data_IF_895990388889
#
_entry.id   IF_895990388889
#
_cell.length_a   1.000
_cell.length_b   1.000
_cell.length_c   1.000
_cell.angle_alpha   90.00
_cell.angle_beta   90.00
_cell.angle_gamma   90.00
#
_symmetry.space_group_name_H-M   'P 1'
#
loop_
_entity.id
_entity.type
_entity.pdbx_description
1 polymer ?
#
# COMPACT_ATOMS: atom_id res chain seq x y z
N UNK A 1 32.09 -20.52 -14.72
CA UNK A 1 31.78 -20.46 -13.38
C UNK A 1 30.74 -20.31 -13.20
N UNK A 2 29.56 -21.43 -12.40
CA UNK A 2 28.73 -21.15 -12.07
C UNK A 2 28.00 -20.09 -11.21
N UNK A 3 27.01 -19.30 -11.94
CA UNK A 3 26.48 -18.03 -10.79
C UNK A 3 25.54 -18.57 -9.71
N UNK A 4 26.55 -17.61 -8.95
CA UNK A 4 26.21 -18.26 -7.28
C UNK A 4 24.55 -18.12 -7.01
N UNK A 5 23.99 -19.23 -6.78
CA UNK A 5 22.64 -19.32 -6.48
C UNK A 5 22.48 -18.33 -5.47
N UNK A 6 21.72 -17.08 -4.92
CA UNK A 6 21.08 -16.87 -3.74
C UNK A 6 20.85 -17.77 -2.84
N UNK A 7 20.96 -17.59 -1.30
CA UNK A 7 20.59 -18.48 -0.34
C UNK A 7 18.76 -19.92 -0.78
N UNK A 8 17.79 -19.03 -1.50
CA UNK A 8 16.25 -19.55 -1.53
C UNK A 8 16.40 -19.74 -3.17
N UNK A 9 17.88 -20.29 -3.75
CA UNK A 9 17.98 -20.90 -5.10
C UNK A 9 17.78 -20.25 -6.26
N UNK A 10 17.03 -18.88 -6.31
CA UNK A 10 16.97 -18.01 -7.07
C UNK A 10 18.03 -17.39 -7.98
N UNK A 11 18.45 -16.68 -9.27
CA UNK A 11 19.10 -16.13 -9.75
C UNK A 11 19.27 -14.86 -8.91
N UNK A 12 20.37 -13.92 -9.74
CA UNK A 12 20.45 -12.29 -9.15
C UNK A 12 19.11 -11.12 -9.62
N UNK A 13 18.17 -11.49 -10.62
CA UNK A 13 17.94 -10.89 -11.16
C UNK A 13 16.08 -11.79 -10.87
N UNK A 14 16.73 -13.02 -11.00
CA UNK A 14 15.08 -13.41 -10.59
C UNK A 14 13.47 -13.30 -9.34
N UNK A 15 12.77 -12.88 -9.76
CA UNK A 15 11.67 -11.95 -9.14
C UNK A 15 11.34 -13.24 -7.80
N UNK A 16 10.98 -13.05 -7.01
CA UNK A 16 9.87 -14.25 -5.74
C UNK A 16 8.68 -14.51 -6.50
N UNK A 17 7.98 -15.40 -6.50
CA UNK A 17 7.06 -15.67 -6.93
C UNK A 17 5.94 -14.63 -6.68
N UNK A 18 4.80 -14.22 -7.64
CA UNK A 18 4.16 -13.64 -7.23
C UNK A 18 2.64 -13.52 -7.68
N UNK A 19 1.87 -13.47 -6.52
CA UNK A 19 0.20 -14.31 -6.98
C UNK A 19 -0.40 -12.58 -6.20
N UNK A 20 -1.32 -12.19 -6.91
CA UNK A 20 -2.64 -11.35 -6.60
C UNK A 20 -3.90 -11.86 -6.54
N UNK A 21 -4.77 -11.60 -5.21
CA UNK A 21 -6.45 -12.36 -5.34
C UNK A 21 -7.30 -10.52 -5.17
N UNK A 22 -7.70 -10.55 -6.22
CA UNK A 22 -8.42 -9.44 -6.08
C UNK A 22 -9.65 -8.96 -5.88
N UNK A 23 -10.36 -8.71 -4.85
CA UNK A 23 -12.13 -8.87 -4.33
C UNK A 23 -11.92 -9.37 -3.51
N UNK A 24 -10.25 -9.55 -2.51
CA UNK A 24 -10.04 -10.33 -1.21
C UNK A 24 -10.91 -9.75 0.05
N UNK A 25 -11.02 -8.66 0.29
CA UNK A 25 -12.02 -7.75 1.39
C UNK A 25 -13.54 -7.27 0.15
N UNK A 26 -14.19 -8.28 0.80
CA UNK A 26 -15.69 -7.82 0.22
C UNK A 26 -16.19 -6.47 0.26
N UNK A 27 -16.05 -5.94 1.62
CA UNK A 27 -16.36 -4.58 1.69
C UNK A 27 -16.04 -3.29 1.44
N UNK A 28 -14.52 -3.43 0.90
CA UNK A 28 -13.67 -1.99 0.21
C UNK A 28 -14.68 -2.11 -1.21
N UNK A 29 -14.25 -1.11 -2.13
CA UNK A 29 -14.30 -0.67 -2.98
C UNK A 29 -14.01 -1.22 -4.01
N UNK A 30 -12.61 -1.54 -3.47
CA UNK A 30 -11.55 -2.30 -4.15
C UNK A 30 -10.19 -2.85 -3.25
N UNK A 31 -9.73 -3.81 -3.44
CA UNK A 31 -9.30 -5.19 -3.03
C UNK A 31 -8.65 -5.61 -3.61
N UNK A 32 -6.82 -5.95 -2.94
CA UNK A 32 -6.18 -7.08 -3.62
C UNK A 32 -5.03 -7.64 -2.28
N UNK A 33 -5.19 -8.71 -2.51
CA UNK A 33 -4.50 -9.57 -1.44
C UNK A 33 -3.30 -9.70 -2.22
N UNK A 34 -1.61 -9.02 -2.39
CA UNK A 34 -0.73 -9.44 -2.70
C UNK A 34 0.24 -10.07 -2.48
N UNK A 35 1.35 -11.00 -2.73
CA UNK A 35 2.16 -11.98 -2.16
C UNK A 35 3.23 -11.86 -3.37
N UNK A 36 4.42 -11.57 -2.49
CA UNK A 36 5.44 -11.80 -3.36
C UNK A 36 6.35 -12.37 -2.32
N UNK A 37 6.51 -13.75 -2.72
CA UNK A 37 7.47 -14.97 -1.73
C UNK A 37 6.19 -15.03 -0.52
N UNK A 38 7.40 -14.62 0.35
CA UNK A 38 6.71 -14.54 2.05
C UNK A 38 5.76 -13.56 2.60
N UNK A 39 6.02 -11.93 1.44
CA UNK A 39 5.59 -11.26 1.80
C UNK A 39 4.12 -11.29 1.23
N UNK A 40 3.11 -10.54 2.15
CA UNK A 40 1.92 -10.29 2.10
C UNK A 40 1.31 -9.08 2.41
N UNK A 41 0.68 -8.61 1.36
CA UNK A 41 0.12 -7.36 1.74
C UNK A 41 -1.46 -7.11 1.27
N UNK A 42 -2.43 -6.81 2.37
CA UNK A 42 -3.90 -6.71 2.01
C UNK A 42 -3.69 -5.31 1.93
N UNK A 43 -4.42 -4.57 0.38
CA UNK A 43 -4.44 -3.46 -0.45
C UNK A 43 -6.05 -3.20 -0.06
N UNK A 44 -6.54 -2.16 0.62
CA UNK A 44 -7.64 -1.58 0.49
C UNK A 44 -7.71 -0.68 -0.66
N UNK A 45 -8.81 0.09 -1.16
CA UNK A 45 -9.39 1.39 -1.39
C UNK A 45 -10.58 1.47 -1.36
N UNK A 46 -11.00 2.75 -0.77
CA UNK A 46 -11.90 3.41 -0.10
C UNK A 46 -12.33 4.96 -0.76
N UNK A 47 -13.20 4.55 -1.19
CA UNK A 47 -13.89 6.07 -2.15
C UNK A 47 -14.27 7.01 -0.63
N UNK A 48 -14.43 8.09 -0.68
CA UNK A 48 -14.70 9.09 0.48
C UNK A 48 -14.95 10.12 -0.56
N UNK A 49 -16.65 10.53 -0.16
CA UNK A 49 -16.72 12.20 -0.64
C UNK A 49 -16.17 13.30 0.47
N UNK A 50 -15.45 14.19 -0.54
CA UNK A 50 -15.05 15.25 0.12
C UNK A 50 -13.64 15.01 -0.27
N UNK A 51 -12.92 16.34 0.02
CA UNK A 51 -11.35 16.45 -0.14
C UNK A 51 -10.90 17.11 0.96
N UNK A 52 -9.39 17.02 1.43
CA UNK A 52 -8.66 18.01 1.97
C UNK A 52 -9.28 19.38 2.46
N UNK A 53 -9.43 20.27 3.20
CA UNK A 53 -9.90 21.80 3.07
C UNK A 53 -8.57 22.97 2.33
N UNK A 54 -7.53 21.90 2.21
CA UNK A 54 -6.86 23.15 1.38
C UNK A 54 -7.36 22.97 -0.38
N UNK A 55 -7.59 21.74 -0.48
CA UNK A 55 -8.40 21.30 -1.63
C UNK A 55 -9.64 21.85 -2.23
N UNK A 56 -10.40 21.75 -1.31
CA UNK A 56 -12.06 22.38 -1.63
C UNK A 56 -12.05 23.44 -2.73
N UNK A 57 -12.91 23.09 -3.64
CA UNK A 57 -13.39 24.47 -4.40
C UNK A 57 -12.29 24.15 -5.69
N UNK A 58 -11.23 23.28 -5.59
CA UNK A 58 -10.44 23.33 -6.96
C UNK A 58 -10.77 22.58 -7.71
N UNK A 59 -11.79 21.61 -7.48
CA UNK A 59 -12.70 20.64 -8.71
C UNK A 59 -11.49 19.67 -8.75
N UNK A 60 -10.95 19.33 -7.99
CA UNK A 60 -9.53 18.06 -8.44
C UNK A 60 -10.09 16.92 -6.95
N UNK A 61 -9.54 16.24 -7.05
CA UNK A 61 -9.23 14.52 -6.06
C UNK A 61 -8.92 14.36 -5.63
N UNK A 62 -8.21 13.84 -4.54
CA UNK A 62 -7.45 13.20 -3.86
C UNK A 62 -6.94 11.98 -3.74
N UNK A 63 -5.70 11.18 -3.99
CA UNK A 63 -5.12 9.90 -3.48
C UNK A 63 -4.56 10.22 -1.99
N UNK A 64 -4.84 9.43 -0.97
CA UNK A 64 -3.46 9.26 0.30
C UNK A 64 -3.65 7.78 0.67
N UNK A 65 -2.53 7.42 1.15
CA UNK A 65 -2.47 6.08 1.76
C UNK A 65 -2.18 6.32 3.19
N UNK A 66 -2.50 4.84 3.90
CA UNK A 66 -2.23 4.87 4.81
C UNK A 66 -1.35 3.20 4.88
N UNK A 67 -0.42 2.64 5.87
CA UNK A 67 0.68 1.64 5.73
C UNK A 67 0.51 1.42 7.33
N UNK A 68 -0.22 -0.13 7.25
CA UNK A 68 0.43 -0.62 8.80
C UNK A 68 1.13 -2.15 8.46
N UNK A 69 2.00 -2.40 9.59
CA UNK A 69 2.76 -3.32 10.03
C UNK A 69 1.66 -3.96 10.80
N UNK A 70 0.87 -5.78 10.69
CA UNK A 70 0.82 -6.44 12.17
C UNK A 70 1.95 -6.72 12.86
N UNK A 71 1.74 -6.53 14.18
CA UNK A 71 2.68 -6.68 15.14
C UNK A 71 3.75 -7.97 14.82
N UNK A 72 2.80 -9.32 14.18
CA UNK A 72 3.64 -10.61 14.17
C UNK A 72 4.02 -10.38 12.54
N UNK A 73 3.85 -9.65 11.94
CA UNK A 73 4.20 -9.40 10.54
C UNK A 73 5.77 -9.81 10.25
N UNK A 74 6.67 -10.06 11.36
CA UNK A 74 8.32 -10.09 10.95
C UNK A 74 8.63 -10.95 11.82
N UNK A 75 9.68 -11.54 12.10
CA UNK A 75 10.40 -12.46 12.81
C UNK A 75 10.04 -12.37 14.38
N UNK A 76 10.40 -11.50 14.45
CA UNK A 76 10.46 -10.95 15.74
C UNK A 76 8.93 -9.45 15.72
N UNK A 77 8.26 -9.97 17.23
CA UNK A 77 6.95 -9.15 17.22
C UNK A 77 7.18 -7.84 17.34
N UNK A 78 6.93 -6.74 16.64
CA UNK A 78 6.57 -5.25 16.79
C UNK A 78 5.58 -5.18 17.77
N UNK A 79 6.14 -3.63 18.50
CA UNK A 79 5.43 -3.45 19.42
C UNK A 79 4.15 -2.44 18.27
N UNK A 80 2.68 -2.40 18.34
CA UNK A 80 1.86 -1.74 18.10
C UNK A 80 2.20 -0.19 18.35
N UNK A 81 2.65 0.63 17.63
CA UNK A 81 2.69 2.66 17.59
C UNK A 81 1.12 2.53 17.90
N UNK A 82 1.20 3.46 19.09
CA UNK A 82 -0.02 3.98 19.69
C UNK A 82 0.46 5.83 19.82
N UNK A 83 -0.57 6.09 19.42
CA UNK A 83 -0.20 7.56 19.00
C UNK A 83 0.02 8.18 18.11
N UNK A 84 1.63 7.78 17.48
CA UNK A 84 2.54 8.29 16.80
C UNK A 84 3.71 7.47 16.30
N UNK A 85 2.83 7.10 14.58
CA UNK A 85 3.71 6.59 13.44
C UNK A 85 5.37 6.93 13.58
N UNK A 86 6.03 5.17 13.20
CA UNK A 86 6.84 5.80 13.39
C UNK A 86 7.39 6.26 12.31
N UNK A 87 9.27 6.65 11.73
CA UNK A 87 9.64 7.36 10.96
C UNK A 87 9.35 6.63 9.41
N UNK A 88 9.44 4.97 9.55
CA UNK A 88 9.57 4.61 8.31
C UNK A 88 7.97 4.39 7.36
N UNK A 89 6.95 3.84 8.57
CA UNK A 89 5.54 3.84 7.95
C UNK A 89 4.91 5.36 7.64
N UNK A 90 5.54 6.19 7.97
CA UNK A 90 5.50 7.62 7.98
C UNK A 90 6.37 8.30 6.36
N UNK A 91 6.91 7.63 5.86
CA UNK A 91 7.93 7.84 5.12
C UNK A 91 6.92 7.25 4.01
N UNK A 92 6.77 5.17 3.72
CA UNK A 92 6.11 4.54 3.15
C UNK A 92 4.80 5.27 2.83
N UNK A 93 3.65 5.39 3.37
CA UNK A 93 2.81 5.87 3.65
C UNK A 93 3.05 7.45 2.27
N UNK A 94 4.06 8.16 2.60
CA UNK A 94 3.47 9.40 1.89
C UNK A 94 4.44 9.21 0.19
N UNK A 95 5.29 8.12 0.38
CA UNK A 95 5.31 7.39 -0.75
C UNK A 95 4.18 6.59 -1.66
N UNK A 96 4.24 6.02 -0.90
CA UNK A 96 2.17 4.99 -1.66
C UNK A 96 1.91 5.98 -2.42
N UNK A 97 1.24 7.41 -1.42
CA UNK A 97 0.61 8.18 -1.82
C UNK A 97 0.92 9.17 -3.27
N UNK A 98 2.28 9.14 -3.28
CA UNK A 98 2.93 10.09 -4.04
C UNK A 98 2.93 9.43 -5.82
N UNK A 99 3.30 8.13 -5.23
CA UNK A 99 3.54 7.28 -6.48
C UNK A 99 1.82 7.39 -7.51
N UNK A 100 0.95 6.72 -6.51
CA UNK A 100 -0.06 7.07 -6.85
C UNK A 100 -0.85 7.80 -7.52
N UNK A 101 -0.59 9.42 -6.83
CA UNK A 101 -0.94 10.43 -7.20
C UNK A 101 -0.23 11.09 -8.56
N UNK A 102 0.97 10.40 -9.22
CA UNK A 102 1.37 10.56 -10.36
C UNK A 102 0.71 9.66 -11.57
N UNK A 103 -0.26 8.61 -11.56
CA UNK A 103 -0.62 7.57 -12.53
C UNK A 103 -2.32 8.33 -12.33
N UNK A 104 -3.17 8.56 -11.41
CA UNK A 104 -4.68 8.88 -10.70
C UNK A 104 -4.83 10.67 -12.36
N UNK A 105 -6.07 10.29 -12.82
CA UNK A 105 -6.58 11.97 -13.28
C UNK A 105 -7.03 12.32 -12.22
N UNK A 106 -6.94 13.34 -11.49
CA UNK A 106 -7.41 13.89 -10.23
C UNK A 106 -8.66 14.67 -10.70
N UNK A 107 -8.73 14.89 -11.75
CA UNK A 107 -9.94 16.04 -11.99
C UNK A 107 -11.13 15.45 -12.37
N UNK A 108 -10.69 13.71 -13.19
CA UNK A 108 -11.89 12.89 -13.27
C UNK A 108 -12.45 12.42 -11.91
N UNK A 109 -11.49 12.41 -10.80
CA UNK A 109 -12.26 12.01 -9.95
C UNK A 109 -12.78 12.98 -8.86
N UNK A 110 -13.05 14.07 -9.43
CA UNK A 110 -13.96 15.38 -8.93
C UNK A 110 -13.88 15.28 -7.04
N UNK A 111 -13.72 15.76 -6.33
CA UNK A 111 -13.64 16.43 -4.83
C UNK A 111 -14.01 15.61 -4.06
N UNK A 112 -13.26 14.05 -4.53
CA UNK A 112 -13.61 12.99 -3.74
C UNK A 112 -12.35 12.64 -3.32
N UNK A 113 -11.76 11.69 -2.47
CA UNK A 113 -10.32 11.04 -2.11
C UNK A 113 -10.76 9.21 -2.28
N UNK A 114 -9.73 9.20 -2.45
CA UNK A 114 -9.30 7.84 -2.76
C UNK A 114 -8.18 7.29 -1.62
N UNK A 115 -8.80 6.95 -0.10
CA UNK A 115 -8.14 6.45 0.83
C UNK A 115 -7.52 4.67 0.36
N UNK A 116 -5.80 4.82 0.38
CA UNK A 116 -5.35 3.33 0.38
C UNK A 116 -4.76 3.12 1.44
N UNK A 117 -5.05 1.63 2.03
CA UNK A 117 -4.76 1.21 3.05
C UNK A 117 -4.01 -0.10 2.92
N UNK A 118 -2.24 0.03 3.26
CA UNK A 118 -1.56 -1.22 2.96
C UNK A 118 -1.24 -1.78 3.84
N UNK A 119 -2.01 -3.21 4.58
CA UNK A 119 -1.54 -3.54 5.83
C UNK A 119 -0.57 -5.04 5.34
N UNK A 120 0.80 -5.06 5.82
CA UNK A 120 1.54 -6.08 5.98
C UNK A 120 0.93 -7.28 7.08
N UNK A 121 0.81 -8.72 6.32
CA UNK A 121 0.16 -9.70 7.24
C UNK A 121 1.33 -10.22 8.03
#
# INVERSE_FOLDING_TARGET
>A
MAAARRHDGRRANELRPVKMSVGYVPTADGSCLIQVGQTQVICTASLTAGVPDWLEGSGQGWVTAEYGMLPASTAQRRRRPIGRLDGRSAEIQRFIGRVLRSVVAMEKLGPNTIYLDCDVL
#
